data_IF_695933469411
#
_entry.id   IF_695933469411
#
_cell.length_a   1.000
_cell.length_b   1.000
_cell.length_c   1.000
_cell.angle_alpha   90.00
_cell.angle_beta   90.00
_cell.angle_gamma   90.00
#
_symmetry.space_group_name_H-M   'P 1'
#
loop_
_entity.id
_entity.type
_entity.pdbx_description
1 polymer ?
#
# COMPACT_ATOMS: atom_id res chain seq x y z
N UNK A 1 8.17 50.16 -44.75
CA UNK A 1 6.96 48.50 -44.46
C UNK A 1 6.85 49.13 -43.12
N UNK A 2 5.54 48.96 -42.80
CA UNK A 2 4.28 49.03 -41.98
C UNK A 2 4.24 49.92 -40.72
N UNK A 3 3.31 50.53 -40.58
CA UNK A 3 2.57 51.21 -39.62
C UNK A 3 2.39 51.04 -38.37
N UNK A 4 2.33 52.06 -37.36
CA UNK A 4 2.12 52.51 -36.09
C UNK A 4 0.44 51.33 -35.85
N UNK A 5 0.77 51.41 -34.30
CA UNK A 5 -0.34 51.24 -33.80
C UNK A 5 -0.27 51.56 -32.27
N UNK A 6 -0.48 52.87 -31.62
CA UNK A 6 -0.42 53.46 -30.29
C UNK A 6 -2.12 53.14 -29.66
N UNK A 7 -1.93 52.98 -28.29
CA UNK A 7 -2.99 53.55 -27.55
C UNK A 7 -2.92 51.54 -26.71
N UNK A 8 -3.54 52.57 -24.98
CA UNK A 8 -4.04 51.80 -24.26
C UNK A 8 -3.62 51.52 -22.65
N UNK A 9 -3.91 52.77 -21.51
CA UNK A 9 -3.72 52.47 -20.66
C UNK A 9 -4.84 51.38 -20.09
N UNK A 10 -4.10 50.60 -19.17
CA UNK A 10 -4.86 50.84 -17.94
C UNK A 10 -3.86 50.02 -16.13
N UNK A 11 -4.12 50.64 -15.17
CA UNK A 11 -3.81 50.02 -13.71
C UNK A 11 -4.44 49.30 -13.61
N UNK A 12 -4.24 47.49 -13.78
CA UNK A 12 -4.38 46.43 -12.88
C UNK A 12 -3.92 46.27 -11.75
N UNK A 13 -4.42 45.58 -10.47
CA UNK A 13 -4.02 46.12 -9.19
C UNK A 13 -2.75 44.86 -8.86
N UNK A 14 -2.05 45.40 -8.54
CA UNK A 14 -0.90 44.42 -7.70
C UNK A 14 -1.27 42.96 -7.22
N UNK A 15 -1.50 41.92 -8.51
CA UNK A 15 -1.87 40.49 -7.94
C UNK A 15 -1.27 40.57 -6.83
N UNK A 16 -1.36 40.14 -5.60
CA UNK A 16 -0.92 39.64 -4.55
C UNK A 16 0.12 38.00 -4.95
N UNK A 17 1.00 37.51 -5.05
CA UNK A 17 1.63 36.54 -5.73
C UNK A 17 0.65 35.32 -4.44
N UNK A 18 0.38 34.48 -5.15
CA UNK A 18 -0.45 33.47 -5.20
C UNK A 18 0.24 32.47 -3.93
N UNK A 19 0.47 32.62 -3.18
CA UNK A 19 1.39 31.29 -2.36
C UNK A 19 0.52 29.87 -2.66
N UNK A 20 1.78 29.21 -3.87
CA UNK A 20 1.26 28.16 -3.86
C UNK A 20 0.44 26.95 -2.82
N UNK A 21 -0.56 26.78 -3.04
CA UNK A 21 -1.41 25.75 -1.91
C UNK A 21 -0.50 24.62 -2.03
N UNK A 22 -0.27 23.98 -0.83
CA UNK A 22 1.03 23.24 -0.72
C UNK A 22 0.01 21.66 -1.28
N UNK A 23 0.47 21.28 -2.63
CA UNK A 23 -0.79 20.19 -2.64
C UNK A 23 -0.55 19.18 -1.51
N UNK A 24 -1.10 18.18 -0.85
CA UNK A 24 -1.34 17.56 0.16
C UNK A 24 -0.73 16.49 -0.77
N UNK A 25 0.20 15.74 -0.05
CA UNK A 25 1.15 14.59 -0.54
C UNK A 25 0.29 13.44 -0.04
N UNK A 26 -0.11 13.06 -1.08
CA UNK A 26 -0.96 11.64 -0.95
C UNK A 26 -0.51 10.74 -0.12
N UNK A 27 -1.28 10.84 0.97
CA UNK A 27 -0.38 9.39 1.90
C UNK A 27 -0.01 7.91 1.33
N UNK A 28 0.89 7.70 1.24
CA UNK A 28 1.76 6.81 0.43
C UNK A 28 1.16 5.28 1.23
N UNK A 29 0.97 5.37 2.45
CA UNK A 29 0.50 4.31 3.17
C UNK A 29 -1.32 4.04 2.89
N UNK A 30 -1.97 4.84 2.59
CA UNK A 30 -3.28 4.49 2.54
C UNK A 30 -3.94 3.86 1.14
N UNK A 31 -2.61 3.71 0.02
CA UNK A 31 -2.97 2.52 -1.02
C UNK A 31 -2.33 1.22 -0.71
N UNK A 32 -1.14 1.33 -0.06
CA UNK A 32 -0.40 0.15 0.32
C UNK A 32 -1.29 -0.52 1.50
N UNK A 33 -1.82 0.04 2.43
CA UNK A 33 -3.08 -0.48 3.24
C UNK A 33 -4.05 -1.26 2.68
N UNK A 34 -4.54 -0.93 1.62
CA UNK A 34 -5.50 -1.49 0.37
C UNK A 34 -5.09 -2.87 0.09
N UNK A 35 -4.13 -1.83 -0.67
CA UNK A 35 -3.11 -3.29 -1.76
C UNK A 35 -2.98 -4.60 -0.53
N UNK A 36 -2.47 -3.97 0.31
CA UNK A 36 -2.51 -5.41 1.44
C UNK A 36 -3.30 -6.20 1.43
N UNK A 37 -4.42 -5.62 1.85
CA UNK A 37 -6.12 -6.11 2.17
C UNK A 37 -6.46 -6.86 0.67
N UNK A 38 -6.61 -6.70 0.28
CA UNK A 38 -6.77 -7.39 -1.50
C UNK A 38 -5.60 -8.32 -1.72
N UNK A 39 -4.02 -8.49 -1.19
CA UNK A 39 -3.08 -9.44 -1.24
C UNK A 39 -3.47 -10.32 -0.17
N UNK A 40 -3.59 -10.07 0.97
CA UNK A 40 -4.07 -11.30 1.69
C UNK A 40 -5.13 -12.13 1.79
N UNK A 41 -6.27 -11.42 0.43
CA UNK A 41 -7.90 -12.34 0.16
C UNK A 41 -6.99 -12.69 -1.17
N UNK A 42 -6.42 -12.55 -2.17
CA UNK A 42 -5.50 -13.45 -2.96
C UNK A 42 -4.80 -14.55 -2.57
N UNK A 43 -4.00 -13.97 -1.62
CA UNK A 43 -3.08 -15.31 -1.19
C UNK A 43 -3.88 -16.60 -0.02
N UNK A 44 -4.51 -15.96 0.45
CA UNK A 44 -5.59 -16.96 1.19
C UNK A 44 -6.45 -18.00 0.28
N UNK A 45 -7.33 -17.45 -0.85
CA UNK A 45 -8.12 -17.50 -1.48
C UNK A 45 -7.29 -19.01 -2.40
N UNK A 46 -5.73 -18.75 -3.05
CA UNK A 46 -4.99 -19.03 -3.59
C UNK A 46 -4.67 -20.47 -2.62
N UNK A 47 -4.83 -20.17 -1.25
CA UNK A 47 -4.50 -21.93 -0.53
C UNK A 47 -5.57 -22.67 -0.24
N UNK A 48 -6.55 -21.85 -0.03
CA UNK A 48 -7.69 -22.79 0.09
C UNK A 48 -8.34 -23.12 -1.17
N UNK A 49 -7.81 -23.08 -2.48
CA UNK A 49 -8.21 -23.39 -3.44
C UNK A 49 -7.49 -24.31 -4.14
N UNK A 50 -6.20 -24.99 -3.40
CA UNK A 50 -5.04 -25.23 -4.04
C UNK A 50 -4.09 -25.00 -4.88
N UNK A 51 -3.97 -23.83 -4.73
CA UNK A 51 -3.26 -22.90 -5.51
C UNK A 51 -2.24 -22.25 -5.64
N UNK A 52 -1.66 -22.26 -4.04
CA UNK A 52 -0.54 -21.66 -3.75
C UNK A 52 0.43 -21.50 -4.54
N UNK A 53 0.85 -23.02 -4.99
CA UNK A 53 1.99 -22.74 -5.95
C UNK A 53 1.63 -22.50 -7.36
N UNK A 54 1.04 -22.26 -8.28
CA UNK A 54 0.69 -21.23 -9.41
C UNK A 54 0.96 -19.44 -9.00
N UNK A 55 0.96 -19.38 -7.79
CA UNK A 55 1.08 -17.69 -7.39
C UNK A 55 2.43 -17.70 -6.60
N UNK A 56 3.31 -16.46 -6.68
CA UNK A 56 4.31 -16.05 -6.51
C UNK A 56 4.10 -15.10 -4.86
N UNK A 57 4.16 -15.99 -3.77
CA UNK A 57 3.18 -15.21 -2.60
C UNK A 57 4.48 -14.24 -2.44
N UNK A 58 5.58 -14.46 -2.24
CA UNK A 58 6.67 -13.19 -1.70
C UNK A 58 6.38 -12.21 -2.81
N UNK A 59 6.25 -12.41 -3.89
CA UNK A 59 6.55 -11.37 -4.60
C UNK A 59 4.64 -9.96 -4.80
N UNK A 60 3.93 -10.96 -4.36
CA UNK A 60 2.92 -10.09 -4.00
C UNK A 60 2.59 -9.49 -2.79
N UNK A 61 3.47 -9.70 -2.12
CA UNK A 61 3.69 -8.40 -0.69
C UNK A 61 4.86 -7.80 -1.15
N UNK A 62 5.86 -8.44 -0.95
CA UNK A 62 7.36 -7.36 -1.98
C UNK A 62 6.39 -6.01 -2.53
N UNK A 63 5.46 -6.17 -3.81
CA UNK A 63 5.03 -5.51 -4.57
C UNK A 63 4.29 -4.34 -3.76
N UNK A 64 3.99 -4.55 -2.46
CA UNK A 64 2.45 -3.81 -1.56
C UNK A 64 3.66 -3.12 -0.93
N UNK A 65 4.52 -3.87 -0.21
CA UNK A 65 5.81 -2.96 0.50
C UNK A 65 6.43 -1.72 -0.75
N UNK A 66 6.80 -2.44 -1.80
CA UNK A 66 7.26 -1.23 -2.69
C UNK A 66 6.72 0.47 -2.35
N UNK A 67 5.36 0.48 -2.43
CA UNK A 67 4.18 1.42 -2.37
C UNK A 67 4.16 1.79 -0.83
N UNK A 68 4.17 1.35 0.44
CA UNK A 68 4.31 1.35 1.33
C UNK A 68 5.45 2.52 2.14
N UNK A 69 5.49 3.18 3.39
CA UNK A 69 6.41 4.02 3.53
C UNK A 69 6.67 3.44 5.51
N UNK A 70 7.87 3.67 5.94
CA UNK A 70 7.88 3.70 7.82
C UNK A 70 7.60 2.19 7.68
N UNK A 71 6.59 2.33 9.14
CA UNK A 71 6.50 0.57 9.98
C UNK A 71 5.63 -0.26 9.53
N UNK A 72 4.39 1.07 8.05
CA UNK A 72 3.73 -0.44 7.99
C UNK A 72 4.75 -1.10 6.22
N UNK A 73 5.36 -0.59 5.69
CA UNK A 73 6.21 -1.25 4.92
C UNK A 73 7.48 -1.97 5.58
N UNK A 74 7.62 -2.04 7.20
CA UNK A 74 8.82 -2.72 7.49
C UNK A 74 8.10 -4.03 7.98
N UNK A 75 6.52 -3.88 8.30
CA UNK A 75 5.67 -4.86 8.70
C UNK A 75 5.43 -5.68 7.25
N UNK A 76 5.10 -5.07 6.08
CA UNK A 76 4.67 -6.36 5.81
C UNK A 76 6.22 -7.01 4.95
N UNK A 77 6.99 -6.25 4.67
CA UNK A 77 8.52 -6.72 4.70
C UNK A 77 9.22 -8.44 5.45
N UNK A 78 8.30 -7.64 6.96
CA UNK A 78 8.49 -8.89 8.06
C UNK A 78 7.90 -9.70 7.49
N UNK A 79 6.41 -10.10 6.63
CA UNK A 79 5.64 -10.82 6.37
C UNK A 79 6.25 -11.79 5.35
N UNK A 80 7.36 -11.14 5.07
CA UNK A 80 8.07 -11.58 3.10
C UNK A 80 9.13 -12.96 4.05
N UNK A 81 9.88 -11.95 4.87
CA UNK A 81 10.63 -12.75 5.77
C UNK A 81 10.90 -13.63 6.36
N UNK A 82 9.39 -14.04 6.76
CA UNK A 82 8.77 -15.08 7.53
C UNK A 82 8.14 -16.28 6.98
N UNK A 83 8.33 -16.02 5.09
CA UNK A 83 7.64 -16.96 4.36
C UNK A 83 7.94 -18.14 5.02
N UNK A 84 7.53 -19.66 5.12
CA UNK A 84 8.52 -20.67 5.28
C UNK A 84 8.90 -20.72 3.60
N UNK A 85 9.98 -21.54 3.59
CA UNK A 85 10.32 -22.12 2.38
C UNK A 85 9.64 -23.67 1.93
N UNK A 86 8.78 -23.79 0.96
CA UNK A 86 8.18 -23.40 -0.08
C UNK A 86 7.08 -22.73 0.40
N UNK A 87 6.85 -21.03 0.01
CA UNK A 87 5.89 -20.46 0.45
C UNK A 87 4.23 -20.86 0.69
N UNK A 88 3.92 -21.77 -0.39
CA UNK A 88 2.41 -22.25 0.00
C UNK A 88 2.45 -23.04 1.05
N UNK A 89 2.99 -23.40 2.02
CA UNK A 89 3.26 -23.82 3.00
C UNK A 89 3.13 -23.09 4.29
N UNK A 90 2.45 -21.88 4.64
CA UNK A 90 1.96 -20.98 5.17
C UNK A 90 0.49 -21.52 6.12
N UNK A 91 0.12 -22.36 5.12
CA UNK A 91 -1.19 -22.81 5.70
C UNK A 91 -1.31 -23.77 6.28
N UNK A 92 0.09 -24.88 7.22
CA UNK A 92 0.34 -25.79 7.60
C UNK A 92 0.92 -25.35 8.91
N UNK A 93 0.07 -26.22 9.82
CA UNK A 93 0.69 -26.30 11.09
C UNK A 93 1.39 -24.83 11.51
N UNK A 94 2.57 -24.67 12.47
CA UNK A 94 3.19 -23.53 12.89
C UNK A 94 3.33 -22.26 12.11
N UNK A 95 3.41 -22.41 10.52
CA UNK A 95 3.79 -21.26 9.74
C UNK A 95 2.08 -20.92 9.55
N UNK A 96 1.21 -21.47 9.98
CA UNK A 96 -0.27 -20.65 9.59
C UNK A 96 -0.06 -19.63 10.96
N UNK A 97 0.17 -19.75 12.31
CA UNK A 97 0.69 -18.81 13.42
C UNK A 97 1.14 -17.74 13.64
N UNK A 98 2.49 -18.61 12.87
CA UNK A 98 3.56 -17.24 12.38
C UNK A 98 3.07 -15.68 11.51
N UNK A 99 2.39 -16.38 10.51
CA UNK A 99 2.11 -15.87 8.94
C UNK A 99 0.75 -14.39 9.81
N UNK A 100 0.08 -15.32 10.65
CA UNK A 100 -1.24 -14.54 11.18
C UNK A 100 -1.16 -13.69 11.84
N UNK A 101 0.03 -13.94 12.59
CA UNK A 101 0.77 -12.78 13.74
C UNK A 101 1.19 -12.24 12.89
N UNK A 102 1.88 -11.86 11.90
CA UNK A 102 2.61 -10.80 10.87
C UNK A 102 1.38 -10.03 9.82
N UNK A 103 0.51 -10.99 9.62
CA UNK A 103 -0.71 -10.29 8.64
C UNK A 103 -1.63 -9.27 9.91
N UNK A 104 -1.29 -10.05 10.99
CA UNK A 104 -2.17 -8.68 12.70
C UNK A 104 -0.99 -7.91 12.61
N UNK A 105 0.44 -7.43 12.62
CA UNK A 105 0.99 -6.92 12.39
C UNK A 105 0.93 -5.65 11.52
N UNK A 106 0.58 -6.11 10.68
CA UNK A 106 0.46 -5.23 9.15
C UNK A 106 -0.68 -4.26 9.60
N UNK A 107 -1.74 -4.75 9.88
CA UNK A 107 -2.84 -4.17 10.24
C UNK A 107 -2.91 -3.51 11.39
N UNK A 108 -2.21 -3.48 12.26
CA UNK A 108 -1.97 -2.50 13.36
C UNK A 108 -0.80 -1.60 13.05
N UNK A 109 -0.10 -1.45 12.17
CA UNK A 109 0.32 -0.49 11.81
C UNK A 109 0.01 0.28 10.78
N UNK A 110 -0.98 -0.28 9.86
CA UNK A 110 -1.79 0.57 8.83
C UNK A 110 -3.19 1.47 9.70
N UNK A 111 -3.38 0.65 10.84
CA UNK A 111 -4.82 1.70 11.78
C UNK A 111 -3.55 2.52 12.73
N UNK A 112 -2.83 2.09 13.00
CA UNK A 112 -2.04 3.61 13.32
C UNK A 112 -1.69 4.62 12.50
N UNK A 113 -1.21 4.21 10.93
CA UNK A 113 -0.88 5.47 9.79
C UNK A 113 -2.70 5.55 9.90
N UNK A 114 -3.83 5.50 10.14
CA UNK A 114 -5.45 6.24 10.25
C UNK A 114 -5.56 5.25 8.89
N UNK A 115 -5.13 3.79 8.99
CA UNK A 115 -6.03 3.22 7.40
C UNK A 115 -6.29 1.97 7.85
N UNK A 116 -7.84 1.41 8.28
CA UNK A 116 -8.10 -0.06 8.87
C UNK A 116 -7.94 -0.88 7.52
N UNK A 117 -7.75 -1.91 8.06
CA UNK A 117 -7.32 -3.08 7.08
C UNK A 117 -8.69 -3.83 7.25
N UNK A 118 -9.21 -4.93 6.34
CA UNK A 118 -9.57 -6.31 6.93
C UNK A 118 -8.61 -6.84 5.95
N UNK A 119 -8.22 -8.33 7.38
CA UNK A 119 -7.36 -9.36 6.53
C UNK A 119 -8.20 -10.56 6.59
N UNK A 120 -8.07 -11.35 5.69
CA UNK A 120 -8.45 -12.99 5.62
C UNK A 120 -7.27 -13.43 6.56
N UNK A 121 -7.48 -13.75 7.89
CA UNK A 121 -6.96 -14.89 8.61
C UNK A 121 -6.76 -15.83 7.49
N UNK A 122 -5.85 -16.99 7.29
CA UNK A 122 -5.92 -17.96 6.91
C UNK A 122 -7.17 -18.92 7.45
N UNK A 123 -8.13 -18.28 8.60
CA UNK A 123 -9.02 -19.17 8.76
C UNK A 123 -8.91 -19.80 10.47
N UNK A 124 -9.40 -19.83 11.25
CA UNK A 124 -10.17 -20.46 12.89
C UNK A 124 -11.08 -21.52 12.21
N UNK A 125 -10.66 -22.18 11.25
CA UNK A 125 -10.98 -23.13 10.38
C UNK A 125 -10.38 -24.41 11.09
#
# INVERSE_FOLDING_TARGET
MLALVLAGCSSSPDAAPETPTPTATADPNAAACGAFSDATVEVGTAIANSKGLEIDIPAIYDEVALSASGDVKARILTVVDNLPEPAHMIGWMDNREVYNGDLAAVARACEAAGHSIQYGELLAG
#
